data_IF_261780362315
#
_entry.id   IF_261780362315
#
_cell.length_a   1.000
_cell.length_b   1.000
_cell.length_c   1.000
_cell.angle_alpha   90.00
_cell.angle_beta   90.00
_cell.angle_gamma   90.00
#
_symmetry.space_group_name_H-M   'P 1'
#
loop_
_entity.id
_entity.type
_entity.pdbx_description
1 polymer ?
#
# COMPACT_ATOMS: atom_id res chain seq x y z
N UNK A 1 7.51 14.26 -8.77
CA UNK A 1 6.46 13.21 -9.69
C UNK A 1 5.16 13.61 -9.34
N UNK A 2 3.88 12.70 -10.46
CA UNK A 2 2.79 13.24 -9.90
C UNK A 2 1.83 11.88 -9.18
N UNK A 3 0.89 12.56 -8.29
CA UNK A 3 0.48 11.31 -7.47
C UNK A 3 0.13 10.04 -7.96
N UNK A 4 -0.35 9.09 -8.11
CA UNK A 4 -0.06 7.96 -8.69
C UNK A 4 -1.74 8.12 -8.40
N UNK A 5 -2.73 7.26 -9.18
CA UNK A 5 -3.98 7.24 -9.33
C UNK A 5 -4.61 6.44 -8.28
N UNK A 6 -5.68 6.20 -7.78
CA UNK A 6 -6.06 5.93 -6.34
C UNK A 6 -5.85 4.01 -6.82
N UNK A 7 -5.95 3.16 -5.79
CA UNK A 7 -5.77 2.09 -6.33
C UNK A 7 -7.60 1.84 -5.40
N UNK A 8 -8.46 0.94 -5.93
CA UNK A 8 -9.65 0.15 -5.64
C UNK A 8 -9.87 -1.32 -5.10
N UNK A 9 -8.45 -2.24 -5.63
CA UNK A 9 -8.28 -2.87 -4.89
C UNK A 9 -9.15 -4.27 -6.06
N UNK A 10 -9.55 -4.15 -7.41
CA UNK A 10 -10.03 -4.97 -7.91
C UNK A 10 -9.14 -4.88 -8.99
N UNK A 11 -7.64 -4.97 -9.19
CA UNK A 11 -7.26 -5.49 -10.48
C UNK A 11 -6.41 -6.06 -8.96
N UNK A 12 -5.99 -7.03 -8.93
CA UNK A 12 -4.84 -8.23 -8.44
C UNK A 12 -3.71 -8.15 -9.09
N UNK A 13 -2.57 -8.63 -8.93
CA UNK A 13 -1.16 -9.18 -9.15
C UNK A 13 -0.69 -8.60 -9.71
N UNK A 14 -0.16 -7.98 -11.06
CA UNK A 14 0.86 -7.54 -11.85
C UNK A 14 0.44 -6.14 -11.39
N UNK A 15 -0.88 -5.90 -11.78
CA UNK A 15 -1.15 -4.17 -11.68
C UNK A 15 -1.39 -4.01 -10.21
N UNK A 16 -1.48 -4.47 -9.27
CA UNK A 16 -1.73 -4.66 -7.79
C UNK A 16 -0.30 -4.22 -7.00
N UNK A 17 0.72 -4.91 -7.65
CA UNK A 17 2.65 -5.11 -7.52
C UNK A 17 2.77 -3.23 -8.03
N UNK A 18 2.61 -3.14 -9.69
CA UNK A 18 3.08 -2.13 -10.33
C UNK A 18 2.24 -0.64 -9.64
N UNK A 19 1.29 -0.32 -9.01
CA UNK A 19 0.19 0.76 -8.50
C UNK A 19 1.36 0.74 -7.22
N UNK A 20 1.60 -0.16 -6.48
CA UNK A 20 2.52 -0.45 -5.32
C UNK A 20 3.77 0.63 -5.25
N UNK A 21 4.31 -0.20 -6.62
CA UNK A 21 5.54 0.22 -6.83
C UNK A 21 6.23 1.35 -7.72
N UNK A 22 5.29 2.19 -8.64
CA UNK A 22 4.80 3.70 -8.02
C UNK A 22 4.94 4.68 -6.83
N UNK A 23 3.90 3.95 -5.61
CA UNK A 23 3.18 4.55 -4.99
C UNK A 23 5.15 4.42 -3.73
N UNK A 24 5.51 3.55 -4.40
CA UNK A 24 6.97 3.41 -3.55
C UNK A 24 7.97 4.55 -3.95
N UNK A 25 8.25 4.56 -5.53
CA UNK A 25 8.82 5.70 -6.05
C UNK A 25 8.46 6.61 -5.74
N UNK A 26 6.97 7.11 -5.58
CA UNK A 26 6.58 8.70 -5.16
C UNK A 26 7.25 9.27 -4.04
N UNK A 27 7.06 8.10 -2.57
CA UNK A 27 7.63 8.63 -1.88
C UNK A 27 8.83 8.87 -1.49
N UNK A 28 9.84 7.95 -2.74
CA UNK A 28 10.97 8.49 -2.39
C UNK A 28 11.78 9.09 -3.56
N UNK A 29 11.18 10.27 -4.31
CA UNK A 29 10.92 11.03 -4.98
C UNK A 29 10.65 12.71 -4.37
N UNK A 30 9.77 12.15 -3.57
CA UNK A 30 9.27 13.48 -2.85
C UNK A 30 9.40 13.16 -1.26
N UNK A 31 10.48 12.68 -0.93
CA UNK A 31 10.95 12.50 0.55
C UNK A 31 10.75 13.43 1.60
N UNK A 32 11.12 14.81 0.94
CA UNK A 32 11.15 16.24 1.69
C UNK A 32 9.74 16.10 2.21
N UNK A 33 8.59 15.81 1.69
CA UNK A 33 6.86 16.09 1.65
C UNK A 33 6.70 15.07 2.89
N UNK A 34 7.68 14.58 3.75
CA UNK A 34 7.34 13.46 4.53
C UNK A 34 8.42 13.69 5.92
N UNK A 35 7.62 14.15 6.98
CA UNK A 35 8.37 14.36 8.10
C UNK A 35 8.59 13.13 8.97
N UNK A 36 8.20 11.99 9.00
CA UNK A 36 8.91 10.54 9.45
C UNK A 36 7.99 9.50 8.61
N UNK A 37 8.28 8.17 8.73
CA UNK A 37 7.35 7.19 8.00
C UNK A 37 6.67 6.71 8.22
N UNK A 38 5.60 7.15 9.24
CA UNK A 38 4.29 7.17 9.42
C UNK A 38 3.47 8.12 8.67
N UNK A 39 3.27 9.24 8.55
CA UNK A 39 3.19 9.71 7.06
C UNK A 39 3.06 9.23 5.76
N UNK A 40 4.35 8.53 5.40
CA UNK A 40 4.83 8.04 4.30
C UNK A 40 3.78 6.46 4.30
N UNK A 41 3.43 5.88 5.23
CA UNK A 41 2.51 5.22 5.15
C UNK A 41 1.27 5.05 5.14
N UNK A 42 0.74 6.29 5.94
CA UNK A 42 -0.47 6.92 5.75
C UNK A 42 -0.74 7.21 4.45
N UNK A 43 0.48 8.20 3.98
CA UNK A 43 -0.09 8.29 2.46
C UNK A 43 -0.16 7.34 1.24
N UNK A 44 0.06 6.17 1.27
CA UNK A 44 0.04 4.87 0.62
C UNK A 44 -0.98 4.97 0.94
N UNK A 45 -1.78 4.19 2.11
CA UNK A 45 -2.83 3.49 2.79
C UNK A 45 -4.23 4.79 2.18
N UNK A 46 -3.93 6.17 2.18
CA UNK A 46 -4.84 7.39 1.97
C UNK A 46 -5.59 7.01 0.41
N UNK A 47 -4.11 6.55 -0.18
CA UNK A 47 -4.99 6.68 -1.54
C UNK A 47 -5.26 5.07 -2.32
N UNK A 48 -5.69 4.48 -1.69
CA UNK A 48 -6.67 3.48 -1.96
C UNK A 48 -7.90 3.62 -1.59
N UNK A 49 -8.88 3.33 -2.34
CA UNK A 49 -10.50 3.76 -2.48
C UNK A 49 -11.42 2.21 -2.76
N UNK A 50 -12.38 2.73 -2.77
CA UNK A 50 -13.34 1.61 -2.90
C UNK A 50 -13.14 0.11 -1.69
N UNK A 51 -13.03 -0.81 -2.44
CA UNK A 51 -12.66 -2.13 -1.17
C UNK A 51 -11.31 -2.10 -0.49
N UNK A 52 -10.31 -1.34 -1.24
CA UNK A 52 -9.04 -1.29 -0.84
C UNK A 52 -9.19 -0.44 0.23
N UNK A 53 -9.56 0.69 0.44
CA UNK A 53 -9.97 1.09 1.31
C UNK A 53 -10.14 0.66 2.51
N UNK A 54 -11.57 -0.13 2.44
CA UNK A 54 -12.18 -1.23 3.57
C UNK A 54 -10.92 -1.77 4.63
N UNK A 55 -9.72 -2.26 3.38
CA UNK A 55 -8.58 -2.79 4.19
C UNK A 55 -7.73 -1.96 4.73
N UNK A 56 -7.43 -0.94 4.20
CA UNK A 56 -6.42 0.08 4.33
C UNK A 56 -7.06 0.45 5.59
N UNK A 57 -8.33 1.19 6.15
CA UNK A 57 -8.61 2.27 6.94
C UNK A 57 -8.51 1.79 8.66
N UNK A 58 -8.73 0.32 9.25
CA UNK A 58 -7.99 -0.19 10.31
C UNK A 58 -6.75 0.07 9.92
N UNK A 59 -5.73 0.01 9.28
CA UNK A 59 -4.31 0.37 9.07
C UNK A 59 -3.94 1.56 9.58
N UNK A 60 -4.39 2.81 8.97
CA UNK A 60 -4.41 3.69 9.44
C UNK A 60 -4.90 4.13 10.75
N UNK A 61 -5.64 3.29 11.30
CA UNK A 61 -6.51 3.62 12.51
C UNK A 61 -4.83 3.18 13.82
N UNK A 62 -4.87 2.10 12.99
CA UNK A 62 -3.69 1.40 14.13
C UNK A 62 -1.96 2.64 14.03
N UNK A 63 -1.39 3.38 13.13
CA UNK A 63 -0.76 3.94 12.71
C UNK A 63 -0.92 5.47 13.73
N UNK A 64 -2.14 5.62 13.35
CA UNK A 64 -2.44 7.64 14.21
C UNK A 64 -2.80 7.06 15.70
N UNK A 65 -3.44 6.00 15.90
CA UNK A 65 -3.74 5.66 17.16
C UNK A 65 -1.94 4.68 18.61
N UNK A 66 -1.09 4.76 17.67
CA UNK A 66 -0.04 3.91 18.06
C UNK A 66 -0.64 2.33 18.59
N UNK A 67 -1.77 2.17 18.08
CA UNK A 67 -1.77 0.67 18.21
C UNK A 67 -1.10 -0.75 17.71
N UNK A 68 -1.18 -1.70 18.44
CA UNK A 68 -0.08 -2.85 17.96
C UNK A 68 -0.96 -3.19 16.78
N UNK A 69 0.42 -3.50 16.14
CA UNK A 69 -0.36 -4.02 14.46
C UNK A 69 -0.19 -3.17 13.40
N UNK A 70 0.19 -1.52 13.51
CA UNK A 70 0.99 -0.67 13.16
C UNK A 70 2.27 -1.34 12.20
N UNK A 71 2.26 -1.39 11.02
CA UNK A 71 3.31 -1.67 9.80
C UNK A 71 4.72 -0.83 10.16
N UNK A 72 5.92 -1.52 11.00
CA UNK A 72 6.90 -0.86 10.91
C UNK A 72 7.68 0.70 10.00
N UNK A 73 7.31 -0.79 8.66
CA UNK A 73 8.09 -0.03 7.06
C UNK A 73 7.35 -0.24 5.86
N UNK A 74 7.17 0.64 5.00
CA UNK A 74 6.90 0.59 3.83
C UNK A 74 7.35 -0.89 3.33
N UNK A 75 8.31 -1.73 3.77
CA UNK A 75 8.76 -3.32 3.58
C UNK A 75 7.48 -4.12 4.58
N UNK A 76 7.28 -3.77 5.12
CA UNK A 76 6.47 -4.67 6.01
C UNK A 76 5.13 -4.43 5.54
N UNK A 77 4.79 -2.98 4.99
CA UNK A 77 3.32 -2.74 4.71
C UNK A 77 3.18 -3.63 2.92
N UNK A 78 4.17 -3.53 2.27
CA UNK A 78 4.52 -4.16 0.56
C UNK A 78 4.04 -5.96 0.90
N UNK A 79 4.83 -6.32 2.25
CA UNK A 79 4.31 -7.56 2.04
C UNK A 79 2.67 -8.03 2.93
N UNK A 80 2.44 -7.12 3.45
CA UNK A 80 0.69 -7.01 3.78
C UNK A 80 0.21 -7.02 2.68
N UNK A 81 0.89 -5.61 2.03
CA UNK A 81 -0.42 -5.50 0.60
C UNK A 81 -0.38 -6.72 -0.41
N UNK A 82 0.91 -7.44 -0.68
CA UNK A 82 0.79 -9.00 -1.42
C UNK A 82 0.33 -9.78 -0.87
N UNK A 83 0.25 -10.21 0.57
CA UNK A 83 -1.04 -10.75 1.24
C UNK A 83 -2.27 -10.77 0.56
N UNK A 84 -2.69 -9.37 0.74
CA UNK A 84 -4.03 -9.39 0.37
C UNK A 84 -4.87 -9.00 -1.32
N UNK A 85 -3.44 -8.56 -2.20
CA UNK A 85 -3.91 -8.48 -3.62
C UNK A 85 -3.12 -8.72 -4.29
N UNK A 86 -2.02 -9.63 -4.12
CA UNK A 86 -1.35 -10.94 -5.14
C UNK A 86 -2.45 -11.47 -5.61
N UNK A 87 -2.19 -12.10 -6.96
CA UNK A 87 -3.04 -12.95 -7.82
C UNK A 87 -2.92 -14.21 -6.99
N UNK A 88 -3.93 -15.20 -6.85
CA UNK A 88 -4.16 -16.12 -6.14
C UNK A 88 -3.50 -17.22 -7.04
N UNK A 89 -4.07 -17.16 -8.53
CA UNK A 89 -4.00 -17.97 -9.64
C UNK A 89 -2.35 -17.63 -10.29
N UNK A 90 -1.69 -16.88 -9.89
CA UNK A 90 -0.68 -17.01 -10.65
C UNK A 90 0.24 -17.75 -10.38
N UNK A 91 0.16 -18.75 -8.80
CA UNK A 91 0.78 -20.12 -8.56
C UNK A 91 -0.17 -21.08 -9.54
N UNK A 92 -1.17 -21.13 -10.14
CA UNK A 92 -1.59 -22.64 -10.72
C UNK A 92 -1.46 -21.97 -12.45
N UNK A 93 -1.27 -20.97 -12.92
CA UNK A 93 -0.57 -21.29 -14.36
C UNK A 93 1.17 -21.64 -14.63
N UNK A 94 1.72 -22.11 -13.37
CA UNK A 94 2.98 -22.46 -13.53
C UNK A 94 3.07 -23.82 -13.58
N UNK A 95 2.35 -24.58 -14.30
CA UNK A 95 2.41 -26.18 -14.78
C UNK A 95 3.16 -26.38 -16.03
#
# INVERSE_FOLDING_TARGET
>A
MEVPKPYDGVKRGKAAKQWFTCMGLYIVMNKDCFDNKDQALIWILYNMEGKAADWATPIIDNITSNKPGAPKDVKELTARFAAVFSDPDAKCAAG
#
